data_IF_201676899733
#
_entry.id   IF_201676899733
#
_cell.length_a   1.000
_cell.length_b   1.000
_cell.length_c   1.000
_cell.angle_alpha   90.00
_cell.angle_beta   90.00
_cell.angle_gamma   90.00
#
_symmetry.space_group_name_H-M   'P 1'
#
loop_
_entity.id
_entity.type
_entity.pdbx_description
1 polymer ?
#
# COMPACT_ATOMS: atom_id res chain seq x y z
N UNK A 1 10.32 -3.21 -30.90
CA UNK A 1 9.31 -3.92 -30.32
C UNK A 1 8.44 -5.11 -31.09
N UNK A 2 8.16 -6.23 -31.05
CA UNK A 2 7.06 -6.85 -31.63
C UNK A 2 6.53 -7.17 -30.99
N UNK A 3 5.05 -6.64 -31.37
CA UNK A 3 3.43 -6.81 -30.87
C UNK A 3 3.39 -8.54 -30.35
N UNK A 4 4.03 -8.83 -29.44
CA UNK A 4 3.54 -10.19 -29.30
C UNK A 4 1.70 -10.47 -28.25
N UNK A 5 0.93 -10.82 -29.79
CA UNK A 5 -0.70 -10.54 -29.73
C UNK A 5 -0.25 -12.37 -29.28
N UNK A 6 -1.61 -13.04 -28.51
CA UNK A 6 -2.18 -14.51 -28.21
C UNK A 6 -1.43 -15.00 -29.68
N UNK A 7 -2.22 -14.70 -30.79
CA UNK A 7 -1.93 -15.64 -32.38
C UNK A 7 -0.38 -16.25 -31.81
N UNK A 8 0.62 -15.08 -31.99
CA UNK A 8 2.27 -15.97 -31.54
C UNK A 8 2.69 -16.04 -30.69
N UNK A 9 2.02 -15.94 -29.69
CA UNK A 9 2.02 -16.73 -28.44
C UNK A 9 2.02 -18.17 -28.62
N UNK A 10 0.48 -18.33 -29.14
CA UNK A 10 -0.69 -19.73 -29.62
C UNK A 10 0.67 -20.29 -30.26
N UNK A 11 0.76 -20.14 -31.02
CA UNK A 11 1.39 -20.53 -32.39
C UNK A 11 3.16 -20.76 -32.05
N UNK A 12 3.62 -20.17 -30.83
CA UNK A 12 4.83 -20.75 -30.59
C UNK A 12 4.64 -21.73 -29.28
N UNK A 13 3.50 -21.83 -28.53
CA UNK A 13 3.01 -22.85 -27.96
C UNK A 13 2.64 -24.48 -28.52
N UNK A 14 1.97 -24.15 -29.24
CA UNK A 14 1.62 -25.33 -30.04
C UNK A 14 2.73 -26.16 -30.81
N UNK A 15 4.22 -25.68 -30.77
CA UNK A 15 5.35 -26.46 -30.98
C UNK A 15 5.76 -26.99 -30.00
N UNK A 16 5.22 -26.65 -28.59
CA UNK A 16 6.13 -27.28 -27.42
C UNK A 16 5.24 -27.89 -26.80
N UNK A 17 3.88 -28.56 -27.21
CA UNK A 17 3.16 -28.62 -26.09
C UNK A 17 2.20 -28.16 -25.15
N UNK A 18 2.38 -26.92 -24.95
CA UNK A 18 1.37 -25.55 -24.10
C UNK A 18 0.73 -25.15 -24.68
N UNK A 19 -0.49 -25.31 -23.83
CA UNK A 19 -1.71 -24.72 -24.42
C UNK A 19 -1.61 -23.10 -24.05
N UNK A 20 -2.43 -22.26 -25.00
CA UNK A 20 -2.58 -20.75 -24.83
C UNK A 20 -3.61 -20.99 -25.05
N UNK A 21 -4.65 -20.11 -23.67
CA UNK A 21 -5.94 -19.62 -23.68
C UNK A 21 -5.83 -17.67 -23.84
N UNK A 22 -6.22 -17.36 -25.17
CA UNK A 22 -6.32 -16.04 -24.65
C UNK A 22 -7.76 -15.40 -23.99
N UNK A 23 -7.48 -14.78 -23.11
CA UNK A 23 -8.71 -13.91 -22.88
C UNK A 23 -9.16 -12.43 -23.04
N UNK A 24 -10.28 -11.79 -23.53
CA UNK A 24 -10.95 -10.70 -23.98
C UNK A 24 -10.49 -9.81 -22.06
N UNK A 25 -9.66 -8.55 -22.82
CA UNK A 25 -9.55 -7.76 -21.59
C UNK A 25 -11.02 -7.09 -21.34
N UNK A 26 -11.15 -7.10 -19.90
CA UNK A 26 -12.41 -6.21 -19.28
C UNK A 26 -12.21 -5.01 -19.78
N UNK A 27 -13.51 -4.30 -20.07
CA UNK A 27 -13.72 -2.32 -20.42
C UNK A 27 -14.50 -1.79 -19.44
N UNK A 28 -13.56 -0.75 -19.00
CA UNK A 28 -14.41 0.20 -18.17
C UNK A 28 -14.52 1.50 -19.00
N UNK A 29 -15.71 2.01 -19.06
CA UNK A 29 -16.40 3.20 -20.14
C UNK A 29 -15.72 2.54 -21.44
N UNK A 30 -15.06 3.34 -21.84
CA UNK A 30 -14.34 2.58 -23.35
C UNK A 30 -13.58 2.31 -23.62
N UNK A 31 -12.16 1.86 -22.54
CA UNK A 31 -11.17 1.87 -22.00
C UNK A 31 -10.85 0.33 -21.83
N UNK A 32 -9.85 -0.42 -22.17
CA UNK A 32 -9.41 -1.67 -21.41
C UNK A 32 -8.88 -1.62 -19.63
N UNK A 33 -9.10 -1.95 -19.22
CA UNK A 33 -8.38 -2.72 -17.97
C UNK A 33 -7.38 -3.09 -18.14
N UNK A 34 -6.07 -2.90 -17.98
CA UNK A 34 -5.01 -2.75 -18.08
C UNK A 34 -4.13 -2.82 -17.35
N UNK A 35 -2.92 -3.67 -16.71
CA UNK A 35 -1.97 -3.57 -15.76
C UNK A 35 -1.01 -2.08 -15.70
N UNK A 36 -0.91 -1.56 -17.07
CA UNK A 36 -0.42 -0.55 -17.05
C UNK A 36 -1.00 0.73 -16.73
N UNK A 37 -2.33 0.62 -16.70
CA UNK A 37 -3.66 1.43 -16.59
C UNK A 37 -3.56 1.65 -14.82
N UNK A 38 -3.97 0.21 -14.17
CA UNK A 38 -3.86 0.25 -12.73
C UNK A 38 -2.75 1.07 -12.27
N UNK A 39 -1.26 0.19 -12.36
CA UNK A 39 -0.01 1.02 -12.08
C UNK A 39 0.02 2.71 -12.02
N UNK A 40 -0.32 3.51 -13.16
CA UNK A 40 -0.62 4.51 -13.34
C UNK A 40 -1.78 5.19 -12.25
N UNK A 41 -2.70 4.68 -11.53
CA UNK A 41 -3.62 5.07 -10.67
C UNK A 41 -3.27 4.94 -9.40
N UNK A 42 -2.87 3.72 -8.96
CA UNK A 42 -1.65 3.48 -8.37
C UNK A 42 -0.81 4.71 -7.98
N UNK A 43 0.35 4.80 -8.95
CA UNK A 43 1.06 5.72 -8.62
C UNK A 43 0.99 7.36 -8.46
N UNK A 44 -0.18 7.51 -9.08
CA UNK A 44 -1.33 9.12 -9.12
C UNK A 44 -2.25 9.17 -7.07
N UNK A 45 -1.61 7.95 -6.76
CA UNK A 45 -2.23 7.81 -5.11
C UNK A 45 -3.96 7.52 -5.48
N UNK A 46 -4.18 7.37 -6.64
CA UNK A 46 -5.93 6.86 -6.44
C UNK A 46 -5.89 5.16 -6.57
N UNK A 47 -5.80 5.08 -4.94
CA UNK A 47 -6.19 3.81 -4.70
C UNK A 47 -7.18 3.02 -4.96
N UNK A 48 -8.38 4.03 -4.77
CA UNK A 48 -9.74 4.01 -4.75
C UNK A 48 -10.01 3.28 -6.37
N UNK A 49 -9.40 4.65 -7.36
CA UNK A 49 -10.09 4.00 -8.95
C UNK A 49 -9.31 2.70 -9.16
N UNK A 50 -7.93 2.21 -8.86
CA UNK A 50 -7.32 1.31 -8.62
C UNK A 50 -7.53 0.38 -7.95
N UNK A 51 -8.77 0.15 -7.10
CA UNK A 51 -9.28 -1.09 -6.28
C UNK A 51 -10.76 -1.52 -6.82
N UNK A 52 -11.33 -0.25 -8.01
CA UNK A 52 -12.33 -0.68 -9.03
C UNK A 52 -11.85 -1.23 -9.82
N UNK A 53 -11.00 -1.09 -10.46
CA UNK A 53 -10.21 -1.85 -11.52
C UNK A 53 -9.48 -3.38 -11.47
N UNK A 54 -9.45 -3.21 -10.21
CA UNK A 54 -8.57 -5.02 -9.15
C UNK A 54 -9.64 -5.89 -9.04
N UNK A 55 -11.09 -4.66 -8.63
CA UNK A 55 -11.86 -5.62 -7.70
C UNK A 55 -11.74 -5.86 -6.60
N UNK A 56 -10.57 -5.65 -6.00
CA UNK A 56 -9.88 -5.78 -4.40
C UNK A 56 -9.66 -3.98 -3.87
N UNK A 57 -9.06 -4.22 -3.05
CA UNK A 57 -7.85 -3.19 -2.32
C UNK A 57 -6.70 -3.67 -3.02
N UNK A 58 -5.56 -2.80 -3.34
CA UNK A 58 -4.08 -2.38 -4.02
C UNK A 58 -3.85 -2.85 -2.29
N UNK A 59 -2.95 -4.13 -2.31
CA UNK A 59 -1.85 -4.39 -1.30
C UNK A 59 -0.59 -4.55 -1.60
N UNK A 60 0.54 -4.76 -0.77
CA UNK A 60 1.53 -5.00 -0.53
C UNK A 60 1.89 -5.67 0.55
N UNK A 61 2.79 -6.83 0.22
CA UNK A 61 3.36 -7.60 1.37
C UNK A 61 4.87 -6.92 1.61
N UNK A 62 5.55 -7.47 3.11
CA UNK A 62 6.24 -7.01 3.20
C UNK A 62 6.95 -7.74 4.62
N UNK A 63 8.14 -7.21 5.31
CA UNK A 63 8.07 -7.75 6.56
C UNK A 63 8.81 -6.77 7.65
N UNK A 64 8.57 -6.69 8.95
CA UNK A 64 8.37 -5.65 9.49
C UNK A 64 9.91 -5.68 9.74
N UNK A 65 10.55 -4.14 9.65
CA UNK A 65 11.98 -4.07 10.30
C UNK A 65 12.32 -2.87 11.12
N UNK A 66 13.35 -3.37 12.04
CA UNK A 66 13.43 -1.88 12.60
C UNK A 66 13.68 -0.74 12.45
N UNK A 67 13.00 -0.03 12.85
CA UNK A 67 13.26 1.74 12.37
C UNK A 67 13.91 2.85 13.34
N UNK A 68 13.82 3.85 12.81
CA UNK A 68 14.32 4.66 13.53
C UNK A 68 13.37 5.27 15.50
N UNK A 69 12.49 4.65 15.47
CA UNK A 69 11.49 4.92 16.63
C UNK A 69 10.87 5.86 17.21
N UNK A 70 10.93 6.80 15.76
CA UNK A 70 10.55 8.45 16.09
C UNK A 70 8.93 8.53 16.23
N UNK A 71 7.93 7.41 15.62
CA UNK A 71 6.59 6.86 16.00
C UNK A 71 6.40 7.06 17.61
N UNK A 72 7.33 6.14 18.05
CA UNK A 72 7.51 5.36 19.26
C UNK A 72 7.74 6.73 20.33
N UNK A 73 8.12 7.45 20.00
CA UNK A 73 8.93 8.26 20.67
C UNK A 73 8.00 9.91 20.81
N UNK A 74 6.83 9.68 19.50
CA UNK A 74 5.61 10.87 19.64
C UNK A 74 4.69 10.16 19.79
N UNK A 75 4.57 8.86 20.68
CA UNK A 75 3.42 7.88 20.72
C UNK A 75 2.28 7.80 19.96
N UNK A 76 2.80 7.70 18.51
CA UNK A 76 2.17 6.81 17.96
C UNK A 76 2.98 5.72 17.17
N UNK A 77 3.41 4.64 17.65
CA UNK A 77 3.99 3.72 17.37
C UNK A 77 3.67 3.16 15.94
N UNK A 78 4.88 3.27 15.04
CA UNK A 78 4.69 2.78 13.60
C UNK A 78 5.78 1.85 13.10
N UNK A 79 5.48 0.58 12.49
CA UNK A 79 5.49 -0.41 12.23
C UNK A 79 6.57 0.05 10.63
N UNK A 80 7.80 -0.04 10.46
CA UNK A 80 8.82 0.18 9.10
C UNK A 80 8.37 -1.00 8.68
N UNK A 81 8.09 -1.33 7.30
CA UNK A 81 7.49 -2.25 6.05
C UNK A 81 8.51 -2.21 5.54
N UNK A 82 9.24 -3.27 4.93
CA UNK A 82 10.76 -3.55 3.65
C UNK A 82 9.57 -4.03 3.06
N UNK A 83 9.19 -3.57 1.56
CA UNK A 83 8.66 -4.31 0.35
C UNK A 83 9.42 -4.38 -0.22
N UNK A 84 9.09 -5.45 -1.87
CA UNK A 84 10.72 -5.45 -2.55
C UNK A 84 10.26 -4.46 -3.48
N UNK A 85 11.41 -4.03 -3.90
CA UNK A 85 11.77 -2.86 -4.84
C UNK A 85 11.09 -2.42 -6.58
N UNK A 86 10.76 -3.88 -6.95
CA UNK A 86 10.51 -3.56 -7.87
C UNK A 86 8.87 -3.83 -8.00
N UNK A 87 8.20 -3.15 -6.85
CA UNK A 87 6.31 -3.57 -6.10
C UNK A 87 6.65 -1.70 -6.51
N UNK A 88 5.22 -1.78 -7.52
CA UNK A 88 4.48 -0.07 -7.44
C UNK A 88 4.06 0.13 -6.49
N UNK A 89 4.43 1.50 -5.71
CA UNK A 89 4.15 1.63 -4.75
C UNK A 89 2.98 3.36 -5.00
N UNK A 90 2.49 3.62 -3.91
CA UNK A 90 1.47 4.44 -4.26
C UNK A 90 2.12 5.87 -4.07
N UNK A 91 1.63 6.92 -4.40
CA UNK A 91 2.07 8.48 -4.62
C UNK A 91 2.33 8.84 -2.73
N UNK A 92 3.72 9.46 -2.57
CA UNK A 92 4.05 9.83 -1.32
C UNK A 92 2.57 10.43 -0.64
N UNK A 93 2.08 9.83 0.50
CA UNK A 93 1.38 10.84 1.50
C UNK A 93 0.45 9.53 2.32
N UNK A 94 -0.18 10.27 3.12
CA UNK A 94 -1.05 9.01 4.20
C UNK A 94 -2.24 8.62 3.83
N UNK A 95 -2.42 7.25 3.86
CA UNK A 95 -3.37 6.84 3.42
C UNK A 95 -4.04 5.45 4.97
N UNK A 96 -5.58 5.90 4.55
CA UNK A 96 -6.25 4.74 5.38
C UNK A 96 -5.92 3.63 4.92
N UNK A 97 -6.08 2.44 5.44
CA UNK A 97 -6.45 1.16 5.13
C UNK A 97 -6.41 -0.16 6.30
N UNK A 98 -6.10 -0.78 5.54
CA UNK A 98 -5.88 -2.24 6.78
C UNK A 98 -4.57 -2.98 6.91
N UNK A 99 -3.96 -3.28 8.50
CA UNK A 99 -2.55 -4.31 8.33
C UNK A 99 -2.93 -5.42 8.56
N UNK A 100 -2.89 -6.59 7.60
CA UNK A 100 -3.38 -8.17 8.05
C UNK A 100 -2.14 -9.03 8.92
N UNK A 101 -1.93 -9.20 9.97
CA UNK A 101 -0.73 -9.95 11.03
C UNK A 101 -1.24 -11.31 11.24
N UNK A 102 -0.70 -12.29 10.27
CA UNK A 102 -1.71 -13.72 10.89
C UNK A 102 -2.55 -13.67 10.35
N UNK A 103 -3.60 -14.08 11.88
CA UNK A 103 -4.98 -13.83 11.33
C UNK A 103 -6.24 -13.04 11.27
N UNK A 104 -5.58 -11.95 11.61
CA UNK A 104 -6.41 -10.62 12.08
C UNK A 104 -5.70 -9.28 10.98
N UNK A 105 -6.81 -9.07 11.09
CA UNK A 105 -6.74 -7.55 10.33
C UNK A 105 -7.01 -5.75 10.95
N UNK A 106 -6.30 -5.75 11.02
CA UNK A 106 -6.36 -4.40 11.76
C UNK A 106 -6.36 -2.92 11.12
N UNK A 107 -7.48 -2.01 11.39
CA UNK A 107 -6.76 -0.32 10.36
C UNK A 107 -5.62 0.20 10.74
N UNK A 108 -5.36 0.92 9.67
CA UNK A 108 -4.07 1.19 9.46
C UNK A 108 -3.86 2.97 9.43
N UNK A 109 -3.14 3.42 9.98
CA UNK A 109 -2.69 4.75 9.19
C UNK A 109 -1.58 4.39 8.62
N UNK A 110 -1.24 4.76 7.25
CA UNK A 110 -0.03 4.27 6.74
C UNK A 110 0.60 5.64 5.73
N UNK A 111 1.76 5.20 5.95
CA UNK A 111 2.70 6.97 5.62
C UNK A 111 3.67 5.86 4.06
N UNK A 112 3.32 6.36 2.94
CA UNK A 112 3.56 5.83 2.09
C UNK A 112 4.73 7.24 1.56
N UNK A 113 6.07 6.90 1.04
CA UNK A 113 6.85 7.68 1.06
C UNK A 113 7.52 8.25 2.00
N UNK A 114 8.99 8.85 1.76
CA UNK A 114 9.87 9.39 2.75
C UNK A 114 9.32 11.05 2.98
N UNK A 115 8.81 11.32 4.22
CA UNK A 115 8.39 12.52 4.57
C UNK A 115 9.43 13.51 4.60
N UNK A 116 9.08 15.04 3.90
CA UNK A 116 10.02 15.65 3.46
C UNK A 116 10.73 16.16 4.41
N UNK A 117 10.73 16.35 5.72
CA UNK A 117 11.15 17.02 6.59
C UNK A 117 12.59 15.67 7.14
N UNK A 118 12.49 14.49 6.48
CA UNK A 118 13.23 13.50 6.98
C UNK A 118 14.52 12.94 5.37
N UNK A 119 14.31 13.73 4.60
CA UNK A 119 14.42 13.73 3.06
C UNK A 119 15.75 12.89 3.18
N UNK A 120 16.97 13.45 3.88
CA UNK A 120 18.13 13.29 3.79
C UNK A 120 19.18 12.35 4.56
N UNK A 121 17.74 11.74 5.07
CA UNK A 121 17.90 10.53 5.35
C UNK A 121 17.67 9.14 4.80
N UNK A 122 19.37 8.31 4.31
CA UNK A 122 19.42 7.46 3.49
C UNK A 122 18.51 5.86 4.36
N UNK A 123 18.59 6.26 5.51
CA UNK A 123 17.61 4.98 6.09
C UNK A 123 16.28 5.05 6.53
N UNK A 124 15.67 6.23 5.82
CA UNK A 124 13.84 6.05 5.80
C UNK A 124 13.31 5.10 4.94
N UNK A 125 11.74 4.90 5.96
CA UNK A 125 11.32 3.38 5.43
C UNK A 125 10.42 4.27 4.30
N UNK A 126 10.29 3.68 3.34
CA UNK A 126 9.17 3.97 2.02
C UNK A 126 7.78 3.45 2.68
N UNK A 127 7.79 2.71 3.27
CA UNK A 127 6.46 2.48 4.22
C UNK A 127 6.34 2.22 5.15
N UNK A 128 5.13 2.77 6.18
CA UNK A 128 5.22 2.53 7.11
C UNK A 128 3.90 2.61 7.70
N UNK A 129 3.28 2.25 8.78
CA UNK A 129 1.73 2.07 9.22
C UNK A 129 1.51 1.75 11.05
N UNK A 130 1.03 2.67 11.43
CA UNK A 130 0.07 3.00 13.10
C UNK A 130 -0.55 1.41 12.33
N UNK A 131 -0.41 1.00 12.98
CA UNK A 131 -2.18 -0.48 13.39
C UNK A 131 -2.72 -0.14 14.58
N UNK A 132 -4.15 0.60 14.27
CA UNK A 132 -4.48 1.22 15.28
C UNK A 132 -5.34 0.18 16.28
N UNK A 133 -5.06 0.57 17.67
CA UNK A 133 -5.25 -0.59 18.63
C UNK A 133 -4.45 -1.80 18.66
N UNK A 134 -3.44 -1.78 18.01
CA UNK A 134 -2.47 -3.14 18.18
C UNK A 134 -1.34 -3.14 19.32
N UNK A 135 -1.45 -4.34 20.16
CA UNK A 135 -0.38 -3.63 21.10
C UNK A 135 0.22 -5.29 21.11
N UNK A 136 1.38 -5.18 20.73
CA UNK A 136 2.56 -6.37 20.30
C UNK A 136 3.66 -5.94 19.50
N UNK A 137 4.60 -7.07 19.37
CA UNK A 137 5.54 -6.94 19.09
C UNK A 137 5.35 -7.49 17.46
N UNK A 138 6.41 -6.45 16.40
CA UNK A 138 5.75 -6.86 15.14
C UNK A 138 7.36 -7.49 14.54
N UNK A 139 8.40 -6.76 15.03
CA UNK A 139 9.35 -6.93 14.43
C UNK A 139 9.68 -8.60 13.67
N UNK A 140 10.25 -8.61 12.42
CA UNK A 140 10.51 -10.23 11.67
C UNK A 140 9.21 -10.57 11.42
N UNK A 141 8.16 -9.84 11.85
CA UNK A 141 6.57 -10.27 11.15
C UNK A 141 6.40 -10.38 9.96
N UNK A 142 5.65 -11.06 9.07
CA UNK A 142 5.00 -10.53 7.49
C UNK A 142 4.00 -9.78 8.55
N UNK A 143 3.55 -8.73 6.86
CA UNK A 143 2.32 -7.94 6.91
C UNK A 143 1.74 -7.91 5.65
N UNK A 144 0.88 -7.51 5.40
CA UNK A 144 0.04 -7.52 4.33
C UNK A 144 -0.82 -6.00 4.51
N UNK A 145 0.23 -5.17 3.72
CA UNK A 145 -0.68 -3.50 4.34
C UNK A 145 -1.36 -2.89 2.70
N UNK A 146 -3.10 -3.37 3.29
CA UNK A 146 -4.09 -2.88 1.92
C UNK A 146 -4.61 -1.38 1.97
N UNK A 147 -4.09 -0.58 0.68
CA UNK A 147 -4.69 0.60 0.88
C UNK A 147 -6.02 1.15 0.47
N UNK A 148 -7.08 2.12 1.13
CA UNK A 148 -8.05 1.89 1.14
C UNK A 148 -8.17 3.03 0.83
N UNK A 149 -8.19 4.46 0.74
CA UNK A 149 -7.91 5.66 0.46
C UNK A 149 -7.38 6.42 0.65
N UNK A 150 -6.59 7.45 0.19
CA UNK A 150 -6.00 8.35 0.63
C UNK A 150 -6.33 9.49 1.34
N UNK A 151 -5.99 10.15 2.89
CA UNK A 151 -6.06 10.81 3.60
C UNK A 151 -5.65 12.05 3.29
N UNK A 152 -4.40 12.00 3.05
CA UNK A 152 -3.60 13.45 2.51
C UNK A 152 -2.51 13.42 1.59
N UNK A 153 -1.96 13.92 0.90
CA UNK A 153 -0.66 14.03 0.17
C UNK A 153 0.16 14.18 1.27
N UNK A 154 1.88 13.64 0.88
CA UNK A 154 2.78 14.69 1.68
C UNK A 154 3.01 15.43 1.96
N UNK A 155 3.43 16.53 3.27
CA UNK A 155 3.35 17.95 3.12
C UNK A 155 4.71 17.99 4.49
N UNK A 156 5.16 19.13 3.80
CA UNK A 156 6.09 19.32 5.58
C UNK A 156 5.26 20.73 6.12
N UNK A 157 6.07 20.27 7.59
CA UNK A 157 5.34 20.73 8.80
C UNK A 157 6.10 21.84 9.69
N UNK A 158 5.38 22.84 9.71
CA UNK A 158 6.81 24.26 10.33
C UNK A 158 7.22 23.74 11.71
N UNK A 159 6.50 22.78 12.15
CA UNK A 159 7.23 22.41 13.45
C UNK A 159 7.06 20.33 13.32
N UNK A 160 7.28 20.55 14.49
CA UNK A 160 7.75 18.70 15.32
C UNK A 160 5.87 18.52 16.07
N UNK A 161 5.48 19.42 16.72
CA UNK A 161 4.10 19.35 17.12
C UNK A 161 3.19 19.48 15.97
N UNK A 162 2.93 20.57 15.18
CA UNK A 162 2.34 20.44 13.78
C UNK A 162 1.99 18.99 13.01
N UNK A 163 3.26 17.89 13.12
CA UNK A 163 3.75 16.85 12.80
C UNK A 163 2.59 16.07 13.50
N UNK A 164 2.74 15.80 14.43
CA UNK A 164 2.40 15.62 15.86
C UNK A 164 0.42 15.57 15.84
N UNK A 165 0.24 16.78 15.84
CA UNK A 165 -0.92 16.74 15.71
C UNK A 165 -2.04 16.40 14.61
N UNK A 166 -1.08 16.50 13.52
CA UNK A 166 -1.81 16.15 12.30
C UNK A 166 -1.89 14.66 11.85
N UNK A 167 -0.90 13.86 12.43
CA UNK A 167 -1.02 12.53 12.42
C UNK A 167 -1.70 11.48 13.23
N UNK A 168 -1.81 12.34 14.94
CA UNK A 168 -3.25 12.10 15.71
C UNK A 168 -4.17 12.76 14.84
N UNK A 169 -4.20 13.32 14.45
CA UNK A 169 -6.00 13.50 13.68
C UNK A 169 -6.09 12.70 12.57
N UNK A 170 -4.86 12.45 11.90
CA UNK A 170 -5.21 11.26 10.67
C UNK A 170 -5.78 9.98 11.36
N UNK A 171 -5.04 9.29 12.68
CA UNK A 171 -5.03 8.38 13.86
C UNK A 171 -7.06 8.00 14.23
N UNK A 172 -7.13 9.49 14.54
CA UNK A 172 -8.55 9.47 15.01
C UNK A 172 -9.41 8.85 14.34
N UNK A 173 -9.04 10.14 13.03
CA UNK A 173 -10.15 10.03 11.72
C UNK A 173 -10.63 8.57 11.24
N UNK A 174 -9.04 7.95 11.28
CA UNK A 174 -9.22 6.28 10.32
C UNK A 174 -9.78 5.93 11.89
N UNK A 175 -9.40 5.63 12.87
CA UNK A 175 -9.99 4.87 14.01
C UNK A 175 -11.33 4.96 14.12
N UNK A 176 -12.41 6.60 13.43
CA UNK A 176 -13.54 6.58 13.76
C UNK A 176 -14.27 5.60 12.68
N UNK A 177 -13.61 6.06 11.41
CA UNK A 177 -14.26 4.91 9.90
C UNK A 177 -14.26 3.76 10.01
N UNK A 178 -13.08 3.38 10.85
CA UNK A 178 -13.00 1.97 10.91
C UNK A 178 -12.91 0.62 11.75
N UNK A 179 -12.67 1.96 12.94
CA UNK A 179 -12.37 1.13 14.33
C UNK A 179 -11.44 0.82 14.93
N UNK A 180 -11.38 -0.25 16.13
CA UNK A 180 -9.92 -0.17 16.86
C UNK A 180 -10.07 -1.42 17.13
N UNK A 181 -10.58 -2.29 16.89
CA UNK A 181 -10.59 -3.76 17.15
C UNK A 181 -10.36 -4.76 15.66
N UNK A 182 -9.58 -5.40 15.86
CA UNK A 182 -9.12 -6.23 14.86
C UNK A 182 -10.50 -7.10 14.26
N UNK A 183 -10.52 -7.40 13.11
CA UNK A 183 -11.43 -8.34 12.50
C UNK A 183 -10.76 -9.22 12.07
N UNK A 184 -10.94 -11.25 12.78
CA UNK A 184 -10.30 -12.41 12.65
C UNK A 184 -10.77 -12.68 10.89
N UNK A 185 -10.05 -13.03 10.02
CA UNK A 185 -10.54 -13.50 9.40
C UNK A 185 -10.02 -15.27 9.12
N UNK A 186 -10.91 -16.20 9.08
CA UNK A 186 -10.92 -17.64 9.18
C UNK A 186 -9.58 -18.25 7.87
#
# INVERSE_FOLDING_TARGET
RGASTVDVIRAWGANRGVEVTGHELLIDGDAPITATRIRRLIAAGDVVAAAGELGRRFYVHGVVAPGRGEGTGMGFPTANIEVQADIQMPADGVYAGFARVGGEVWSAAINAGVPPMFADSAASARLEANLIGYHGDLYGREVSIAFDRMVRPSRSFESIDALIRAVEGDIAQIATDYGTTPVRIA
#
